data_IF_708331160633
#
_entry.id   IF_708331160633
#
_cell.length_a   1.000
_cell.length_b   1.000
_cell.length_c   1.000
_cell.angle_alpha   90.00
_cell.angle_beta   90.00
_cell.angle_gamma   90.00
#
_symmetry.space_group_name_H-M   'P 1'
#
loop_
_entity.id
_entity.type
_entity.pdbx_description
1 polymer ?
#
# COMPACT_ATOMS: atom_id res chain seq x y z
N UNK A 1 -33.51 102.43 54.51
CA UNK A 1 -34.00 101.59 53.22
C UNK A 1 -33.81 100.66 53.68
N UNK A 2 -34.50 99.52 53.84
CA UNK A 2 -34.33 98.20 53.91
C UNK A 2 -34.15 97.57 55.57
N UNK A 3 -35.44 96.80 55.97
CA UNK A 3 -35.30 96.21 57.72
C UNK A 3 -35.14 94.78 56.73
N UNK A 4 -34.88 93.48 57.31
CA UNK A 4 -35.94 92.55 57.74
C UNK A 4 -34.81 91.27 58.41
N UNK A 5 -35.58 90.51 59.26
CA UNK A 5 -34.86 89.22 60.12
C UNK A 5 -35.41 88.10 59.42
N UNK A 6 -34.60 87.02 59.17
CA UNK A 6 -35.45 85.70 60.11
C UNK A 6 -34.53 84.45 59.61
N UNK A 7 -33.70 83.88 60.52
CA UNK A 7 -33.45 82.49 60.94
C UNK A 7 -33.56 81.22 60.07
N UNK A 8 -33.15 80.32 59.80
CA UNK A 8 -32.91 79.20 59.20
C UNK A 8 -31.55 78.20 58.54
N UNK A 9 -31.60 77.49 60.11
CA UNK A 9 -30.66 76.11 59.61
C UNK A 9 -30.86 75.45 58.30
N UNK A 10 -30.24 74.52 57.21
CA UNK A 10 -30.30 73.70 56.99
C UNK A 10 -29.29 72.64 55.56
N UNK A 11 -28.89 71.95 56.17
CA UNK A 11 -27.98 71.08 55.38
C UNK A 11 -27.34 70.99 53.66
N UNK A 12 -26.54 71.29 53.81
CA UNK A 12 -25.68 70.73 52.51
C UNK A 12 -25.66 69.45 52.73
N UNK A 13 -26.16 68.70 52.01
CA UNK A 13 -25.91 67.23 50.86
C UNK A 13 -26.91 66.74 49.92
N UNK A 14 -27.42 67.43 49.29
CA UNK A 14 -28.23 66.89 48.12
C UNK A 14 -28.20 67.14 46.42
N UNK A 15 -26.81 67.64 46.70
CA UNK A 15 -26.64 68.50 45.05
C UNK A 15 -25.12 67.88 44.15
N UNK A 16 -24.62 66.83 45.04
CA UNK A 16 -23.46 66.42 44.23
C UNK A 16 -23.93 64.83 44.11
N UNK A 17 -25.18 63.98 44.01
CA UNK A 17 -24.99 62.93 43.83
C UNK A 17 -25.76 62.36 42.96
N UNK A 18 -25.83 63.13 41.29
CA UNK A 18 -26.52 63.11 40.43
C UNK A 18 -25.98 62.66 38.65
N UNK A 19 -24.59 62.62 38.98
CA UNK A 19 -23.87 62.79 38.32
C UNK A 19 -22.75 61.24 38.23
N UNK A 20 -23.03 60.64 39.36
CA UNK A 20 -21.51 59.79 40.09
C UNK A 20 -23.23 58.14 39.51
N UNK A 21 -24.15 57.87 38.86
CA UNK A 21 -24.93 57.28 38.98
C UNK A 21 -24.78 56.49 37.43
N UNK A 22 -24.19 56.87 36.43
CA UNK A 22 -24.40 56.62 35.24
C UNK A 22 -22.78 56.18 34.46
N UNK A 23 -22.43 56.09 35.18
CA UNK A 23 -20.65 54.97 34.76
C UNK A 23 -20.29 54.01 35.57
N UNK A 24 -21.32 53.27 36.60
CA UNK A 24 -20.78 52.14 36.98
C UNK A 24 -21.21 51.00 36.32
N UNK A 25 -21.84 50.98 35.58
CA UNK A 25 -23.04 49.77 34.80
C UNK A 25 -22.27 49.20 33.75
N UNK A 26 -21.08 49.84 33.16
CA UNK A 26 -20.62 49.65 31.94
C UNK A 26 -19.31 48.92 31.61
N UNK A 27 -18.24 48.81 32.99
CA UNK A 27 -17.55 48.45 33.41
C UNK A 27 -17.39 46.68 33.51
N UNK A 28 -17.95 46.22 34.14
CA UNK A 28 -18.03 44.88 34.92
C UNK A 28 -18.61 43.85 33.26
N UNK A 29 -19.48 44.60 32.59
CA UNK A 29 -19.73 43.68 31.29
C UNK A 29 -18.55 43.90 30.06
N UNK A 30 -18.46 44.65 29.92
CA UNK A 30 -16.81 44.95 29.36
C UNK A 30 -15.67 43.98 29.25
N UNK A 31 -15.50 43.76 30.73
CA UNK A 31 -14.60 42.90 31.26
C UNK A 31 -14.58 41.71 31.24
N UNK A 32 -15.98 41.57 31.47
CA UNK A 32 -16.49 39.95 31.27
C UNK A 32 -16.39 39.65 29.24
N UNK A 33 -16.73 40.47 28.72
CA UNK A 33 -16.73 40.82 27.16
C UNK A 33 -15.52 40.58 26.34
N UNK A 34 -14.92 40.95 27.54
CA UNK A 34 -13.42 41.04 26.54
C UNK A 34 -13.08 39.87 27.19
N UNK A 35 -12.91 39.24 27.91
CA UNK A 35 -12.31 37.92 28.47
C UNK A 35 -13.35 36.44 28.27
N UNK A 36 -14.48 37.01 27.66
CA UNK A 36 -15.29 35.54 27.07
C UNK A 36 -14.98 35.88 25.65
N UNK A 37 -14.09 36.98 24.81
CA UNK A 37 -14.37 36.73 23.93
C UNK A 37 -12.28 36.61 23.13
N UNK A 38 -11.56 36.70 24.43
CA UNK A 38 -10.11 35.94 24.83
C UNK A 38 -10.85 34.48 24.76
N UNK A 39 -11.57 34.23 26.22
CA UNK A 39 -11.77 32.61 25.95
C UNK A 39 -12.19 32.01 24.52
N UNK A 40 -12.96 32.67 23.69
CA UNK A 40 -13.32 31.75 22.48
C UNK A 40 -12.51 32.20 21.62
N UNK A 41 -11.72 33.22 21.41
CA UNK A 41 -10.19 33.34 20.32
C UNK A 41 -9.26 31.87 21.05
N UNK A 42 -9.15 31.69 22.15
CA UNK A 42 -8.21 31.17 22.55
C UNK A 42 -9.35 29.59 22.18
N UNK A 43 -9.97 29.27 22.68
CA UNK A 43 -10.97 27.88 22.51
C UNK A 43 -10.64 27.72 20.70
N UNK A 44 -10.58 29.01 19.48
CA UNK A 44 -10.73 29.00 18.76
C UNK A 44 -9.32 28.53 17.79
N UNK A 45 -7.76 29.13 18.36
CA UNK A 45 -7.30 29.13 18.08
C UNK A 45 -6.67 27.57 18.55
N UNK A 46 -6.98 27.30 19.94
CA UNK A 46 -6.83 25.68 19.98
C UNK A 46 -7.74 24.40 19.02
N UNK A 47 -8.88 24.83 18.68
CA UNK A 47 -9.34 24.11 17.64
C UNK A 47 -9.07 24.01 15.89
N UNK A 48 -8.25 25.28 15.92
CA UNK A 48 -7.32 25.27 14.48
C UNK A 48 -6.10 24.79 14.76
N UNK A 49 -5.59 24.68 16.06
CA UNK A 49 -4.49 23.78 16.04
C UNK A 49 -4.45 22.37 16.16
N UNK A 50 -5.66 21.86 15.82
CA UNK A 50 -5.78 20.35 15.43
C UNK A 50 -6.18 20.10 15.01
N UNK A 51 -6.68 21.17 13.23
CA UNK A 51 -6.72 20.96 11.85
C UNK A 51 -5.25 21.29 11.57
N UNK A 52 -4.75 19.43 11.39
CA UNK A 52 -3.91 19.70 10.45
C UNK A 52 -4.80 19.42 9.37
N UNK A 53 -4.94 20.41 8.31
CA UNK A 53 -5.37 19.93 6.91
C UNK A 53 -4.20 19.55 5.88
N UNK A 54 -3.85 18.29 6.52
CA UNK A 54 -2.50 17.82 5.50
C UNK A 54 -3.39 17.26 4.15
N UNK A 55 -3.06 18.27 3.47
CA UNK A 55 -3.12 18.00 1.65
C UNK A 55 -2.95 16.70 0.98
N UNK A 56 -3.46 15.65 1.12
CA UNK A 56 -3.35 13.90 1.01
C UNK A 56 -2.72 14.48 -0.63
N UNK A 57 -1.19 14.29 -0.71
CA UNK A 57 -1.15 13.91 -2.45
C UNK A 57 -1.92 13.42 -3.75
N UNK A 58 -2.52 12.14 -2.90
CA UNK A 58 -3.19 11.14 -3.31
C UNK A 58 -4.71 11.83 -4.16
N UNK A 59 -5.22 12.78 -2.84
CA UNK A 59 -6.51 13.16 -3.62
C UNK A 59 -7.70 11.81 -3.01
N UNK A 60 -8.68 12.08 -4.66
CA UNK A 60 -9.26 11.26 -3.88
C UNK A 60 -9.33 9.44 -4.20
N UNK A 61 -9.29 9.00 -3.21
CA UNK A 61 -8.99 7.26 -3.37
C UNK A 61 -9.45 6.65 -4.55
N UNK A 62 -11.20 6.70 -4.60
CA UNK A 62 -11.55 5.99 -5.89
C UNK A 62 -10.91 6.00 -7.26
N UNK A 63 -10.80 7.78 -7.71
CA UNK A 63 -10.03 7.91 -8.86
C UNK A 63 -8.69 7.00 -8.80
N UNK A 64 -7.80 7.26 -7.77
CA UNK A 64 -6.61 6.85 -7.34
C UNK A 64 -6.81 4.84 -7.93
N UNK A 65 -7.52 4.38 -7.18
CA UNK A 65 -7.81 3.02 -7.29
C UNK A 65 -8.16 2.49 -8.42
N UNK A 66 -9.14 3.46 -8.90
CA UNK A 66 -9.24 2.65 -10.48
C UNK A 66 -8.40 2.92 -11.51
N UNK A 67 -7.48 3.79 -11.32
CA UNK A 67 -6.56 4.49 -12.13
C UNK A 67 -5.73 3.32 -12.25
N UNK A 68 -5.07 2.81 -11.12
CA UNK A 68 -4.45 2.00 -10.47
C UNK A 68 -4.47 0.09 -10.93
N UNK A 69 -5.80 0.03 -10.74
CA UNK A 69 -6.58 -0.67 -11.23
C UNK A 69 -6.41 -0.87 -12.78
N UNK A 70 -7.20 0.34 -13.65
CA UNK A 70 -7.01 0.02 -15.20
C UNK A 70 -5.39 -0.56 -16.02
N UNK A 71 -4.41 0.20 -15.21
CA UNK A 71 -3.01 -0.29 -15.75
C UNK A 71 -2.73 -1.37 -14.93
N UNK A 72 -2.91 -2.43 -14.08
CA UNK A 72 -3.07 -3.78 -13.73
C UNK A 72 -3.62 -4.48 -14.30
N UNK A 73 -4.99 -3.65 -15.21
CA UNK A 73 -6.03 -4.57 -16.07
C UNK A 73 -5.11 -4.46 -17.02
N UNK A 74 -4.46 -3.77 -17.74
CA UNK A 74 -3.69 -3.94 -19.14
C UNK A 74 -2.84 -4.65 -19.36
N UNK A 75 -1.55 -4.15 -18.48
CA UNK A 75 -0.21 -4.74 -18.10
C UNK A 75 -0.47 -6.10 -17.66
N UNK A 76 -0.98 -6.82 -17.37
CA UNK A 76 -1.28 -7.96 -16.72
C UNK A 76 -2.40 -9.06 -17.72
N UNK A 77 -2.97 -8.22 -18.22
CA UNK A 77 -4.07 -8.70 -18.95
C UNK A 77 -4.83 -9.47 -18.35
N UNK A 78 -6.12 -8.51 -17.44
CA UNK A 78 -7.30 -9.46 -16.39
C UNK A 78 -8.31 -9.01 -17.46
N UNK A 79 -9.18 -10.35 -16.48
CA UNK A 79 -10.28 -10.68 -16.98
C UNK A 79 -11.37 -9.45 -16.08
N UNK A 80 -12.65 -9.47 -16.57
CA UNK A 80 -13.91 -8.70 -16.08
C UNK A 80 -14.25 -8.59 -14.81
N UNK A 81 -13.66 -9.77 -13.99
CA UNK A 81 -14.04 -10.39 -12.71
C UNK A 81 -12.53 -9.89 -11.74
N UNK A 82 -11.11 -10.49 -12.11
CA UNK A 82 -10.41 -9.88 -11.97
C UNK A 82 -10.15 -8.29 -11.93
N UNK A 83 -10.52 -7.45 -12.80
CA UNK A 83 -10.65 -5.89 -12.82
C UNK A 83 -11.38 -5.64 -11.72
N UNK A 84 -12.92 -5.94 -11.30
CA UNK A 84 -13.82 -5.77 -11.08
C UNK A 84 -12.94 -5.80 -9.37
N UNK A 85 -12.61 -6.96 -8.65
CA UNK A 85 -12.03 -7.49 -7.16
C UNK A 85 -10.50 -6.81 -6.99
N UNK A 86 -9.81 -6.72 -8.20
CA UNK A 86 -8.64 -6.09 -7.47
C UNK A 86 -9.04 -4.67 -7.53
N UNK A 87 -9.99 -3.46 -8.18
CA UNK A 87 -10.05 -2.33 -8.18
C UNK A 87 -10.76 -2.06 -6.25
N UNK A 88 -11.77 -3.29 -5.49
CA UNK A 88 -12.06 -3.23 -4.34
C UNK A 88 -10.78 -3.35 -3.39
N UNK A 89 -9.88 -4.12 -4.13
CA UNK A 89 -8.20 -4.64 -3.58
C UNK A 89 -7.84 -3.25 -3.00
N UNK A 90 -7.69 -2.30 -4.25
CA UNK A 90 -7.00 -1.05 -4.29
C UNK A 90 -7.62 -0.23 -3.31
N UNK A 91 -9.01 -0.03 -3.83
CA UNK A 91 -9.53 0.94 -3.05
C UNK A 91 -9.30 0.84 -1.21
N UNK A 92 -9.38 -0.39 -0.58
CA UNK A 92 -9.44 -0.59 0.06
C UNK A 92 -8.44 -0.30 1.06
N UNK A 93 -7.13 -0.99 0.11
CA UNK A 93 -5.68 -0.59 0.28
C UNK A 93 -5.36 1.05 0.89
N UNK A 94 -5.71 1.48 -0.08
CA UNK A 94 -5.77 2.91 -0.05
C UNK A 94 -6.20 4.02 0.62
N UNK A 95 -7.65 3.40 0.97
CA UNK A 95 -8.31 4.11 2.09
C UNK A 95 -7.64 3.59 3.98
N UNK A 96 -7.58 2.45 3.95
CA UNK A 96 -6.62 1.75 5.06
C UNK A 96 -5.35 2.59 5.20
N UNK A 97 -4.47 2.80 4.41
CA UNK A 97 -3.12 4.28 4.57
C UNK A 97 -4.07 5.18 5.03
N UNK A 98 -4.66 5.68 4.45
CA UNK A 98 -5.67 7.18 4.93
C UNK A 98 -5.13 8.19 5.54
N UNK A 99 -5.32 7.56 6.72
CA UNK A 99 -4.58 7.80 8.16
C UNK A 99 -3.61 8.47 7.93
N UNK A 100 -2.56 7.33 7.33
CA UNK A 100 -0.83 7.24 7.69
C UNK A 100 -0.69 7.93 6.86
N UNK A 101 -1.04 8.57 5.74
CA UNK A 101 -0.80 9.31 4.33
C UNK A 101 0.61 10.35 4.65
N UNK A 102 0.23 11.08 5.67
CA UNK A 102 1.07 12.31 5.82
C UNK A 102 2.29 11.91 6.49
N UNK A 103 2.18 11.03 7.71
CA UNK A 103 3.22 10.19 8.23
C UNK A 103 3.76 9.27 7.58
N UNK A 104 3.69 8.64 6.51
CA UNK A 104 4.19 8.08 5.83
C UNK A 104 4.98 9.21 4.54
N UNK A 105 4.82 9.98 4.18
CA UNK A 105 5.43 11.23 3.63
C UNK A 105 6.51 11.64 4.41
N UNK A 106 6.68 11.74 5.44
CA UNK A 106 7.44 11.79 6.12
C UNK A 106 8.75 10.73 7.01
N UNK A 107 8.23 9.44 6.40
CA UNK A 107 8.77 8.21 7.15
C UNK A 107 8.27 8.58 8.56
N UNK A 108 7.97 8.67 8.89
CA UNK A 108 7.28 8.69 10.42
C UNK A 108 7.23 6.76 10.66
N UNK A 109 7.75 6.69 11.57
CA UNK A 109 7.71 4.95 12.17
C UNK A 109 6.49 4.15 12.39
N UNK A 110 5.16 4.68 13.06
CA UNK A 110 4.45 4.07 13.07
C UNK A 110 3.46 4.42 11.85
N UNK A 111 4.03 5.11 10.94
CA UNK A 111 3.20 5.33 9.74
C UNK A 111 3.67 4.44 8.82
N UNK A 112 4.74 3.90 8.67
CA UNK A 112 5.67 3.17 8.09
C UNK A 112 5.02 1.38 8.44
N UNK A 113 4.93 1.20 9.48
CA UNK A 113 4.85 0.12 9.72
C UNK A 113 3.29 0.08 9.54
N UNK A 114 2.47 0.54 9.82
CA UNK A 114 0.84 0.75 9.02
C UNK A 114 0.92 0.56 7.77
N UNK A 115 1.79 1.10 7.07
CA UNK A 115 1.45 1.04 5.22
C UNK A 115 2.29 0.08 5.35
N UNK A 116 3.43 -0.94 5.80
CA UNK A 116 3.81 -1.94 5.01
C UNK A 116 2.73 -3.44 5.48
N UNK A 117 2.01 -3.21 6.92
CA UNK A 117 1.03 -3.82 6.94
C UNK A 117 -0.07 -4.00 6.06
N UNK A 118 -0.66 -3.30 5.88
CA UNK A 118 -2.01 -2.57 4.49
C UNK A 118 -0.96 -2.93 3.39
N UNK A 119 0.19 -2.70 2.68
CA UNK A 119 0.57 -3.26 1.73
C UNK A 119 1.04 -4.65 1.35
N UNK A 120 1.08 -5.44 2.47
CA UNK A 120 1.38 -7.04 2.43
C UNK A 120 -0.27 -7.75 2.86
N UNK A 121 -0.85 -7.04 3.28
CA UNK A 121 -2.46 -7.43 3.08
C UNK A 121 -3.15 -7.31 1.40
N UNK A 122 -3.08 -6.25 1.01
CA UNK A 122 -3.24 -6.19 -0.20
C UNK A 122 -2.78 -7.11 -1.53
N UNK A 123 -0.93 -7.24 -1.26
CA UNK A 123 -0.80 -8.19 -2.08
C UNK A 123 -0.68 -9.44 -1.70
N UNK A 124 -1.41 -9.97 -0.33
CA UNK A 124 -1.80 -11.28 -0.31
C UNK A 124 -3.17 -11.56 -0.95
N UNK A 125 -3.65 -10.56 -0.99
CA UNK A 125 -5.26 -10.55 -1.22
C UNK A 125 -5.32 -10.37 -3.03
N UNK A 126 -4.27 -10.22 -3.31
CA UNK A 126 -4.51 -9.69 -4.71
C UNK A 126 -3.68 -10.93 -5.31
N UNK A 127 -3.23 -12.27 -4.73
CA UNK A 127 -2.66 -13.38 -4.49
C UNK A 127 -3.87 -14.49 -4.77
N UNK A 128 -5.06 -14.31 -4.26
CA UNK A 128 -6.57 -15.20 -4.52
C UNK A 128 -6.68 -14.51 -5.67
N UNK A 129 -6.68 -13.67 -6.42
CA UNK A 129 -7.33 -13.15 -7.73
C UNK A 129 -6.73 -13.55 -8.85
N UNK A 130 -5.41 -13.11 -9.06
CA UNK A 130 -4.51 -13.24 -10.05
C UNK A 130 -3.74 -14.65 -9.79
N UNK A 131 -4.01 -14.93 -11.26
CA UNK A 131 -3.28 -16.39 -11.58
C UNK A 131 -1.76 -16.37 -11.23
N UNK A 132 -1.17 -17.80 -11.17
CA UNK A 132 0.08 -17.52 -10.93
C UNK A 132 1.05 -17.03 -11.64
N UNK A 133 0.81 -16.71 -12.99
CA UNK A 133 0.92 -16.41 -14.03
C UNK A 133 1.25 -14.40 -14.36
N UNK A 134 0.20 -14.48 -13.84
CA UNK A 134 -0.23 -13.32 -13.63
C UNK A 134 0.40 -12.18 -12.40
N UNK A 135 0.47 -13.27 -11.38
CA UNK A 135 0.98 -12.84 -10.05
C UNK A 135 2.68 -12.71 -9.86
N UNK A 136 3.37 -13.60 -10.71
CA UNK A 136 5.11 -13.36 -10.67
C UNK A 136 4.95 -12.31 -11.01
N UNK A 137 4.36 -12.01 -12.70
CA UNK A 137 4.74 -10.80 -13.32
C UNK A 137 4.18 -9.62 -12.26
N UNK A 138 3.00 -9.25 -11.85
CA UNK A 138 2.58 -8.35 -10.97
C UNK A 138 4.23 -7.93 -10.18
N UNK A 139 4.64 -9.22 -9.40
CA UNK A 139 5.71 -8.82 -8.27
C UNK A 139 6.99 -8.14 -8.88
N UNK A 140 7.02 -8.76 -10.72
CA UNK A 140 8.38 -8.27 -11.08
C UNK A 140 8.11 -6.32 -11.31
N UNK A 141 6.99 -5.94 -11.04
CA UNK A 141 6.27 -4.43 -11.51
C UNK A 141 6.71 -3.71 -10.76
N UNK A 142 7.32 -2.90 -10.29
CA UNK A 142 7.55 -2.37 -8.87
C UNK A 142 6.23 -0.85 -8.90
N UNK A 143 5.83 -0.54 -9.85
CA UNK A 143 4.68 0.71 -9.51
C UNK A 143 3.95 -0.03 -8.90
N UNK A 144 3.23 -1.53 -9.46
CA UNK A 144 2.20 -2.18 -8.66
C UNK A 144 2.18 -2.63 -7.24
N UNK A 145 3.70 -3.06 -7.18
CA UNK A 145 3.37 -4.00 -6.15
C UNK A 145 3.89 -3.15 -5.18
N UNK A 146 4.65 -2.07 -5.00
CA UNK A 146 5.02 -0.83 -4.01
C UNK A 146 4.52 0.66 -4.91
N UNK A 147 3.26 0.65 -4.73
CA UNK A 147 2.23 1.46 -5.52
C UNK A 147 2.60 2.67 -4.81
N UNK A 148 2.87 3.16 -3.72
CA UNK A 148 3.20 4.61 -3.23
C UNK A 148 4.55 4.93 -3.37
N UNK A 149 4.58 6.00 -3.32
CA UNK A 149 6.35 6.70 -3.15
C UNK A 149 5.91 8.09 -2.74
N UNK A 150 7.22 8.71 -1.87
CA UNK A 150 6.45 10.10 -1.29
C UNK A 150 8.08 10.96 -1.73
N UNK A 151 7.54 12.47 -2.33
CA UNK A 151 8.63 12.99 -2.67
C UNK A 151 8.27 14.36 -2.19
N UNK A 152 9.00 15.07 -1.48
CA UNK A 152 8.72 16.47 -0.78
C UNK A 152 7.78 16.62 0.31
N UNK A 153 7.60 15.59 0.99
CA UNK A 153 6.48 15.31 2.24
C UNK A 153 5.08 14.70 1.56
N UNK A 154 5.17 14.90 0.17
CA UNK A 154 3.72 14.26 -0.15
C UNK A 154 4.03 12.84 -0.58
N UNK A 155 2.92 12.30 -0.45
CA UNK A 155 2.59 10.77 -1.39
C UNK A 155 2.01 10.92 -2.30
N UNK A 156 2.51 9.75 -3.57
CA UNK A 156 2.04 9.47 -4.85
C UNK A 156 1.56 8.49 -5.12
N UNK A 157 1.02 8.13 -6.23
CA UNK A 157 1.27 6.67 -6.55
C UNK A 157 1.91 6.87 -7.89
N UNK A 158 2.95 5.39 -7.48
CA UNK A 158 4.20 5.04 -8.66
C UNK A 158 4.02 4.75 -9.96
N UNK A 159 2.44 4.18 -10.30
CA UNK A 159 2.27 4.31 -11.75
C UNK A 159 1.81 5.98 -12.51
N UNK A 160 1.55 6.88 -11.72
CA UNK A 160 2.44 7.86 -12.01
C UNK A 160 3.09 8.84 -13.17
N UNK A 161 4.52 8.14 -12.43
CA UNK A 161 5.70 8.31 -13.38
C UNK A 161 5.89 7.37 -14.49
N UNK A 162 4.91 6.46 -14.92
CA UNK A 162 4.67 5.58 -15.99
C UNK A 162 3.57 5.89 -17.09
N UNK A 163 2.73 6.52 -16.61
CA UNK A 163 1.39 6.90 -17.02
C UNK A 163 0.91 8.51 -16.31
N UNK A 164 1.75 9.52 -17.65
CA UNK A 164 1.35 11.12 -17.10
C UNK A 164 0.17 10.92 -17.60
N UNK A 165 -0.77 10.85 -18.00
CA UNK A 165 -2.00 10.84 -18.64
C UNK A 165 -2.80 10.43 -17.56
N UNK A 166 -2.96 10.81 -16.48
CA UNK A 166 -4.30 10.79 -15.62
C UNK A 166 -5.76 10.55 -16.43
N UNK A 167 -6.10 10.83 -17.42
CA UNK A 167 -7.55 10.99 -17.68
C UNK A 167 -7.77 10.10 -18.72
N UNK A 168 -6.99 9.11 -19.24
CA UNK A 168 -7.14 8.05 -20.52
C UNK A 168 -6.91 6.76 -19.47
N UNK A 169 -7.98 5.66 -19.46
CA UNK A 169 -8.48 5.06 -18.81
C UNK A 169 -8.61 3.77 -20.56
N UNK A 170 -7.82 2.86 -20.10
CA UNK A 170 -8.45 1.36 -21.27
C UNK A 170 -9.36 0.61 -20.61
N UNK A 171 -10.10 0.95 -19.83
CA UNK A 171 -11.22 -0.07 -19.45
C UNK A 171 -12.39 1.26 -18.83
N UNK A 172 -13.60 0.46 -19.11
CA UNK A 172 -14.53 0.96 -18.59
C UNK A 172 -14.54 0.99 -16.95
N UNK A 173 -15.20 1.83 -15.68
CA UNK A 173 -15.47 1.64 -15.00
C UNK A 173 -15.77 0.36 -14.03
N UNK A 174 -15.35 -0.10 -12.84
CA UNK A 174 -15.28 -1.09 -12.33
C UNK A 174 -16.99 -1.63 -12.13
N UNK A 175 -17.52 -2.46 -11.96
CA UNK A 175 -19.12 -2.48 -12.21
C UNK A 175 -19.88 -1.82 -10.66
N UNK A 176 -19.01 -2.06 -9.41
CA UNK A 176 -19.94 -0.98 -8.60
C UNK A 176 -18.70 0.33 -7.75
N UNK A 177 -17.72 0.60 -8.56
CA UNK A 177 -17.20 1.78 -8.70
C UNK A 177 -17.40 3.14 -7.79
N UNK A 178 -18.94 3.36 -7.89
CA UNK A 178 -19.72 4.89 -7.29
C UNK A 178 -20.35 3.96 -5.59
N UNK A 179 -20.71 2.11 -5.75
CA UNK A 179 -21.32 1.82 -4.48
C UNK A 179 -20.61 1.18 -3.86
N UNK A 180 -18.98 0.80 -4.17
CA UNK A 180 -18.34 0.45 -3.12
C UNK A 180 -17.23 0.92 -1.71
N UNK A 181 -17.95 0.44 -0.63
CA UNK A 181 -17.16 1.17 0.72
C UNK A 181 -16.52 0.67 1.32
N UNK A 182 -15.62 -0.51 0.89
CA UNK A 182 -15.09 -1.60 1.40
C UNK A 182 -15.65 -2.65 2.00
N UNK A 183 -16.57 -3.24 1.76
CA UNK A 183 -17.41 -4.47 1.95
C UNK A 183 -16.64 -5.83 1.63
N UNK A 184 -15.59 -5.72 1.24
CA UNK A 184 -14.91 -6.52 1.08
C UNK A 184 -13.06 -6.65 2.04
N UNK A 185 -12.95 -5.23 2.50
CA UNK A 185 -11.76 -4.86 3.34
C UNK A 185 -11.55 -6.18 4.61
N UNK A 186 -10.70 -6.57 4.94
CA UNK A 186 -10.22 -7.49 5.94
C UNK A 186 -10.59 -7.02 7.48
N UNK A 187 -10.73 -5.70 7.38
CA UNK A 187 -11.20 -5.51 8.72
C UNK A 187 -12.59 -5.97 9.25
N UNK A 188 -13.68 -6.17 8.13
CA UNK A 188 -14.79 -7.06 8.16
C UNK A 188 -14.71 -8.58 8.57
N UNK A 189 -13.41 -8.87 8.34
CA UNK A 189 -13.21 -10.16 8.00
C UNK A 189 -12.19 -10.72 9.01
N UNK A 190 -11.96 -10.25 10.23
CA UNK A 190 -11.22 -10.77 11.44
C UNK A 190 -9.53 -10.71 10.53
N UNK A 191 -9.40 -9.71 9.60
CA UNK A 191 -7.89 -10.29 9.20
C UNK A 191 -7.38 -11.01 8.37
N UNK A 192 -8.73 -12.17 7.68
CA UNK A 192 -8.88 -13.04 6.96
C UNK A 192 -9.02 -12.55 5.41
N UNK A 193 -8.22 -12.42 4.37
CA UNK A 193 -8.77 -12.11 3.18
C UNK A 193 -9.76 -12.63 2.62
N UNK A 194 -10.75 -11.91 2.23
CA UNK A 194 -12.90 -11.81 1.81
C UNK A 194 -12.15 -13.05 0.30
N UNK A 195 -10.79 -12.29 -0.52
CA UNK A 195 -11.40 -13.46 -1.69
C UNK A 195 -11.15 -14.86 -1.70
N UNK A 196 -9.90 -15.64 -0.96
CA UNK A 196 -9.55 -16.42 -0.46
C UNK A 196 -10.75 -17.19 0.77
N UNK A 197 -11.50 -16.74 1.46
CA UNK A 197 -12.79 -17.47 1.71
C UNK A 197 -13.71 -17.20 1.20
N UNK A 198 -14.33 -16.69 0.12
CA UNK A 198 -15.55 -16.45 -0.71
C UNK A 198 -15.49 -16.84 -1.87
N UNK A 199 -14.56 -17.02 -2.55
CA UNK A 199 -14.07 -17.42 -3.84
C UNK A 199 -13.16 -18.14 -4.22
N UNK A 200 -13.23 -19.67 -3.49
CA UNK A 200 -12.36 -20.36 -3.55
C UNK A 200 -13.21 -21.70 -5.48
N UNK A 201 -13.93 -21.34 -5.75
CA UNK A 201 -14.56 -21.90 -6.94
C UNK A 201 -14.42 -20.90 -8.20
N UNK A 202 -14.32 -19.26 -7.84
CA UNK A 202 -13.94 -18.43 -9.04
C UNK A 202 -12.92 -18.81 -9.36
N UNK A 203 -11.81 -18.61 -8.36
CA UNK A 203 -10.35 -18.66 -8.37
C UNK A 203 -9.73 -19.54 -7.93
N UNK A 204 -9.44 -20.58 -8.92
CA UNK A 204 -9.30 -22.03 -9.32
C UNK A 204 -7.73 -22.14 -9.83
N UNK A 205 -6.70 -22.08 -9.57
CA UNK A 205 -5.47 -21.65 -9.54
C UNK A 205 -4.51 -22.13 -8.64
N UNK A 206 -3.24 -23.00 -9.11
CA UNK A 206 -2.16 -23.01 -8.17
C UNK A 206 -1.85 -21.53 -8.09
N UNK A 207 -1.56 -21.13 -6.51
CA UNK A 207 -1.59 -20.10 -5.37
C UNK A 207 0.11 -19.79 -5.30
N UNK A 208 0.57 -19.16 -5.63
CA UNK A 208 2.07 -18.63 -5.44
C UNK A 208 2.46 -18.98 -3.50
N UNK A 209 3.03 -19.90 -3.43
CA UNK A 209 3.02 -20.53 -2.19
C UNK A 209 4.11 -19.62 -0.89
N UNK A 210 4.92 -18.42 -1.99
CA UNK A 210 5.70 -18.25 -0.81
C UNK A 210 5.37 -16.65 -0.14
N UNK A 211 5.20 -16.56 1.05
CA UNK A 211 4.52 -15.44 2.06
C UNK A 211 5.01 -14.05 0.84
N UNK A 212 4.30 -13.27 0.68
CA UNK A 212 4.59 -11.86 0.00
C UNK A 212 4.30 -10.99 1.17
N UNK A 213 5.53 -10.87 2.14
CA UNK A 213 5.86 -10.17 3.34
C UNK A 213 7.11 -9.58 2.88
N UNK A 214 7.10 -8.21 2.39
CA UNK A 214 8.17 -7.11 2.25
C UNK A 214 8.80 -7.20 3.70
N UNK A 215 10.14 -7.39 3.62
CA UNK A 215 10.72 -7.85 4.85
C UNK A 215 11.18 -6.63 5.55
N UNK A 216 11.32 -6.48 6.72
CA UNK A 216 11.45 -5.25 7.80
C UNK A 216 12.59 -4.54 7.24
N UNK A 217 13.92 -5.66 6.94
CA UNK A 217 14.94 -4.86 6.63
C UNK A 217 15.05 -4.11 5.20
N UNK A 218 14.15 -4.35 4.61
CA UNK A 218 14.02 -3.94 3.58
C UNK A 218 12.70 -2.63 2.85
N UNK A 219 12.52 -2.34 3.77
CA UNK A 219 11.35 -1.47 3.82
C UNK A 219 12.24 -0.17 4.35
N UNK A 220 13.28 -0.11 4.94
CA UNK A 220 13.84 1.24 4.69
C UNK A 220 14.24 2.16 3.67
N UNK A 221 14.33 1.14 2.87
CA UNK A 221 14.84 1.53 1.69
C UNK A 221 13.93 2.25 0.01
N UNK A 222 12.65 1.56 0.33
CA UNK A 222 11.64 2.36 -0.19
C UNK A 222 10.82 3.37 -0.68
N UNK A 223 11.36 4.16 0.52
CA UNK A 223 10.95 5.57 0.58
C UNK A 223 11.81 6.02 0.03
N UNK A 224 13.10 6.09 -0.28
CA UNK A 224 14.68 7.06 -0.38
C UNK A 224 14.84 7.69 0.58
N UNK A 225 16.04 7.74 1.69
CA UNK A 225 16.44 8.43 2.34
C UNK A 225 17.76 8.30 2.73
N UNK A 226 18.65 8.82 2.53
CA UNK A 226 18.52 9.70 4.09
C UNK A 226 18.92 11.37 3.65
N UNK A 227 18.16 11.80 5.01
CA UNK A 227 18.10 13.19 5.35
C UNK A 227 19.52 13.59 5.48
N UNK A 228 20.37 14.43 5.50
CA UNK A 228 21.69 14.95 6.28
C UNK A 228 21.38 15.13 7.21
N UNK A 229 22.49 14.37 8.50
CA UNK A 229 22.63 15.06 9.65
C UNK A 229 22.25 14.11 10.41
N UNK A 230 22.91 13.70 11.75
CA UNK A 230 23.46 12.95 12.38
C UNK A 230 23.40 11.48 12.57
N UNK A 231 24.82 10.92 12.51
CA UNK A 231 25.50 10.13 12.22
C UNK A 231 26.10 10.50 13.51
N UNK A 232 25.99 9.67 14.19
CA UNK A 232 27.49 9.88 15.64
C UNK A 232 28.54 8.94 15.00
N UNK A 233 30.24 9.66 15.19
CA UNK A 233 30.60 9.84 13.93
C UNK A 233 31.25 8.68 14.47
N UNK A 234 31.54 7.56 13.38
CA UNK A 234 31.68 6.38 12.77
C UNK A 234 33.39 5.95 13.26
N UNK A 235 33.66 5.57 14.05
CA UNK A 235 34.91 4.92 14.65
C UNK A 235 35.63 3.99 13.48
N UNK A 236 37.47 4.71 12.80
CA UNK A 236 37.55 4.15 12.17
C UNK A 236 38.45 2.87 12.28
N UNK A 237 38.50 1.80 12.19
CA UNK A 237 39.17 1.24 10.82
C UNK A 237 39.58 -0.63 12.21
N UNK A 238 39.58 -1.09 11.42
CA UNK A 238 39.89 -2.67 11.17
C UNK A 238 40.25 -3.07 9.72
N UNK A 239 41.73 -2.90 9.17
CA UNK A 239 42.47 -3.27 7.96
C UNK A 239 42.08 -4.73 8.10
N UNK A 240 41.94 -6.01 7.44
CA UNK A 240 42.75 -7.20 7.29
C UNK A 240 43.98 -6.67 7.37
N UNK A 241 45.20 -7.46 7.55
CA UNK A 241 46.78 -7.14 7.34
C UNK A 241 46.49 -8.27 6.07
N UNK A 242 47.77 -7.62 4.92
CA UNK A 242 48.35 -8.07 3.89
C UNK A 242 49.01 -8.98 3.88
N UNK A 243 48.67 -10.27 2.93
CA UNK A 243 50.03 -11.42 3.46
C UNK A 243 50.61 -10.95 2.30
N UNK A 244 52.22 -11.24 2.36
CA UNK A 244 53.25 -11.02 1.39
C UNK A 244 53.67 -12.63 1.63
N UNK A 245 54.07 -13.11 0.30
CA UNK A 245 54.53 -14.45 0.03
C UNK A 245 56.34 -14.85 0.17
N UNK A 246 56.35 -15.91 1.02
CA UNK A 246 57.85 -16.62 0.76
C UNK A 246 58.21 -17.46 -0.56
N UNK A 247 58.77 -17.28 -1.41
CA UNK A 247 60.00 -18.44 -1.36
C UNK A 247 60.65 -17.39 -2.69
N UNK A 248 62.39 -18.18 -2.79
CA UNK A 248 62.76 -19.08 -2.11
C UNK A 248 64.31 -19.35 -1.71
N UNK A 249 64.62 -20.11 -1.05
CA UNK A 249 66.42 -20.01 -1.15
C UNK A 249 66.27 -21.55 -1.50
N UNK A 250 67.60 -21.83 -2.01
CA UNK A 250 68.15 -23.20 -3.51
C UNK A 250 69.09 -23.38 -2.14
N UNK A 251 69.51 -24.59 -2.05
CA UNK A 251 71.01 -26.02 -2.11
C UNK A 251 70.16 -26.96 -2.50
N UNK A 252 71.57 -27.61 -3.44
CA UNK A 252 71.82 -28.45 -3.67
C UNK A 252 70.78 -29.17 -4.87
N UNK A 253 71.24 -29.87 -6.16
CA UNK A 253 71.65 -30.80 -6.74
C UNK A 253 72.65 -32.14 -6.67
N UNK A 254 71.67 -33.37 -6.57
CA UNK A 254 72.92 -33.77 -7.83
C UNK A 254 71.80 -34.73 -8.29
N UNK A 255 72.46 -35.27 -9.84
CA UNK A 255 72.11 -35.53 -11.19
C UNK A 255 71.49 -37.07 -11.19
N UNK A 256 70.79 -37.05 -12.42
CA UNK A 256 71.40 -38.76 -12.71
C UNK A 256 69.88 -38.42 -13.77
N UNK A 257 70.50 -38.92 -15.14
CA UNK A 257 69.99 -38.94 -16.75
C UNK A 257 69.34 -40.32 -16.76
N UNK A 258 69.06 -40.48 -18.30
CA UNK A 258 67.57 -41.42 -18.54
C UNK A 258 68.19 -43.04 -19.15
N UNK A 259 66.80 -43.22 -19.37
CA UNK A 259 66.33 -43.12 -21.02
C UNK A 259 65.03 -43.51 -21.13
N UNK A 260 64.37 -43.01 -22.26
CA UNK A 260 63.59 -43.74 -23.43
C UNK A 260 62.97 -44.96 -23.63
N UNK A 261 61.91 -45.47 -23.97
CA UNK A 261 61.13 -45.00 -25.10
C UNK A 261 59.43 -45.88 -24.98
N UNK A 262 58.80 -46.65 -26.08
CA UNK A 262 57.43 -46.58 -25.78
C UNK A 262 56.50 -46.45 -26.43
N UNK A 263 55.55 -46.57 -27.03
CA UNK A 263 54.04 -47.23 -27.42
C UNK A 263 52.93 -47.42 -26.44
N UNK A 264 51.90 -46.73 -27.05
CA UNK A 264 51.25 -47.32 -28.04
C UNK A 264 49.64 -46.11 -28.10
N UNK A 265 49.43 -45.25 -29.08
CA UNK A 265 48.11 -45.05 -29.78
C UNK A 265 47.87 -45.53 -30.61
N UNK A 266 46.48 -45.37 -30.91
CA UNK A 266 45.37 -44.15 -31.27
C UNK A 266 43.97 -44.74 -31.07
N UNK A 267 42.98 -43.74 -31.61
CA UNK A 267 42.68 -42.34 -31.62
C UNK A 267 41.37 -42.02 -31.49
N UNK A 268 40.94 -40.88 -31.35
CA UNK A 268 39.58 -40.37 -32.23
C UNK A 268 38.43 -40.59 -32.02
N UNK A 269 37.35 -39.58 -31.49
CA UNK A 269 36.19 -39.31 -31.42
C UNK A 269 35.40 -39.35 -33.05
N UNK A 270 33.82 -38.41 -32.90
CA UNK A 270 32.86 -39.19 -32.81
C UNK A 270 31.44 -38.65 -33.78
N UNK A 271 30.81 -39.70 -33.75
CA UNK A 271 29.42 -39.10 -34.44
C UNK A 271 27.86 -40.46 -34.42
N UNK A 272 26.68 -39.15 -33.84
CA UNK A 272 25.58 -39.86 -34.86
C UNK A 272 24.58 -40.77 -33.99
N UNK A 273 23.32 -40.28 -34.01
CA UNK A 273 21.90 -40.49 -33.66
C UNK A 273 21.63 -42.02 -34.85
N UNK A 274 20.92 -42.75 -34.42
CA UNK A 274 20.20 -43.42 -35.82
C UNK A 274 18.05 -43.15 -35.20
N UNK A 275 17.51 -43.32 -36.07
CA UNK A 275 15.85 -42.95 -36.08
C UNK A 275 15.58 -44.43 -35.93
N UNK A 276 14.53 -44.89 -35.12
CA UNK A 276 12.68 -45.44 -35.46
C UNK A 276 12.51 -45.86 -34.90
N UNK A 277 11.31 -45.42 -34.05
CA UNK A 277 9.54 -46.29 -33.94
C UNK A 277 9.78 -47.94 -33.92
N UNK A 278 8.70 -48.78 -32.57
CA UNK A 278 7.60 -49.20 -33.28
C UNK A 278 6.60 -48.60 -32.06
N UNK A 279 5.10 -48.27 -32.72
CA UNK A 279 3.98 -48.85 -33.19
C UNK A 279 3.78 -49.77 -32.28
N UNK A 280 2.82 -49.48 -31.48
CA UNK A 280 1.70 -50.42 -30.96
C UNK A 280 0.51 -49.24 -30.07
N UNK A 281 -0.69 -49.08 -30.10
CA UNK A 281 -1.57 -48.94 -29.24
C UNK A 281 -2.13 -49.49 -28.36
N UNK A 282 -3.34 -48.74 -27.36
CA UNK A 282 -4.86 -49.32 -27.37
C UNK A 282 -5.55 -48.52 -27.06
N UNK A 283 -6.78 -48.05 -28.10
CA UNK A 283 -8.03 -47.20 -27.39
C UNK A 283 -8.20 -46.19 -27.32
N UNK A 284 -9.33 -45.57 -28.17
CA UNK A 284 -10.00 -44.43 -28.12
C UNK A 284 -11.37 -44.80 -27.21
N UNK A 285 -11.71 -44.38 -26.02
CA UNK A 285 -12.89 -44.12 -25.37
C UNK A 285 -13.50 -43.21 -26.18
N UNK A 286 -14.94 -43.55 -26.74
CA UNK A 286 -15.57 -43.27 -27.42
C UNK A 286 -16.75 -41.85 -27.17
N UNK A 287 -17.34 -40.86 -27.18
CA UNK A 287 -18.22 -39.89 -26.77
C UNK A 287 -19.32 -39.80 -27.09
N UNK A 288 -19.75 -40.72 -26.78
CA UNK A 288 -21.37 -41.30 -27.80
C UNK A 288 -22.39 -41.98 -26.52
N UNK A 289 -21.68 -42.51 -25.41
CA UNK A 289 -22.61 -42.93 -24.24
C UNK A 289 -22.74 -41.54 -23.23
N UNK A 290 -22.22 -40.66 -23.43
CA UNK A 290 -22.33 -39.60 -22.28
C UNK A 290 -23.66 -38.90 -22.88
N UNK A 291 -23.63 -38.51 -23.99
CA UNK A 291 -25.07 -37.50 -24.83
C UNK A 291 -26.34 -38.38 -24.87
N UNK A 292 -26.38 -39.67 -24.05
CA UNK A 292 -27.26 -40.28 -23.92
C UNK A 292 -28.27 -40.82 -22.66
N UNK A 293 -26.88 -40.80 -21.74
CA UNK A 293 -27.65 -41.05 -20.13
C UNK A 293 -28.21 -39.44 -20.10
N UNK A 294 -27.33 -38.21 -20.77
CA UNK A 294 -27.98 -36.75 -20.31
C UNK A 294 -29.49 -36.69 -20.71
N UNK A 295 -29.76 -36.98 -21.94
CA UNK A 295 -30.90 -37.16 -22.57
C UNK A 295 -32.50 -38.06 -21.91
N UNK A 296 -31.99 -39.16 -20.99
CA UNK A 296 -32.88 -39.89 -20.61
C UNK A 296 -32.92 -39.39 -19.10
N UNK A 297 -32.24 -38.94 -18.58
CA UNK A 297 -32.35 -37.71 -17.13
C UNK A 297 -33.74 -36.70 -17.69
N UNK A 298 -33.19 -36.41 -18.37
CA UNK A 298 -34.21 -35.21 -19.35
C UNK A 298 -35.31 -35.37 -19.07
N UNK A 299 -35.85 -36.70 -19.67
CA UNK A 299 -37.05 -37.43 -20.51
C UNK A 299 -37.74 -37.69 -18.92
N UNK A 300 -36.90 -38.51 -17.86
CA UNK A 300 -37.59 -38.47 -16.55
C UNK A 300 -38.25 -36.98 -15.83
N UNK A 301 -37.42 -36.19 -15.65
CA UNK A 301 -37.25 -34.82 -15.17
C UNK A 301 -38.93 -33.80 -15.63
N UNK A 302 -39.18 -34.22 -17.00
CA UNK A 302 -40.05 -33.70 -18.10
C UNK A 302 -41.16 -34.50 -17.57
N UNK A 303 -41.25 -35.71 -17.08
CA UNK A 303 -42.14 -36.58 -16.64
C UNK A 303 -43.21 -36.40 -15.37
N UNK A 304 -42.04 -35.93 -14.65
CA UNK A 304 -42.70 -35.39 -12.94
C UNK A 304 -43.23 -34.62 -12.91
N UNK A 305 -42.73 -33.31 -13.80
CA UNK A 305 -43.47 -32.43 -14.08
C UNK A 305 -45.01 -32.14 -14.15
N UNK A 306 -45.06 -33.16 -14.96
CA UNK A 306 -47.03 -33.61 -15.63
C UNK A 306 -47.88 -34.17 -14.39
N UNK A 307 -47.56 -34.96 -13.11
CA UNK A 307 -48.31 -35.25 -12.51
C UNK A 307 -48.49 -34.63 -11.19
N UNK A 308 -47.77 -33.20 -11.28
CA UNK A 308 -48.24 -32.28 -10.18
C UNK A 308 -49.27 -31.20 -10.41
#
# INVERSE_FOLDING_TARGET
MGVFILTGEFSSANFVLSTKLEESHSQPEKTMLMRTRTFILCLLALCLSTIRGYASGLGDFRVNARFLTDRMAFELHLNSNQYNDLYEINYDFLCNIGPYVSGIAVADTRAMDAYYRYLDERNDDLRWVLSQAEYVRFIDIEYFFHPIYAINNVCYLRVYKIYPNRTHFYFGPPRHYLTYRGGHCRSHFGGVSYYRRNYPARYHHPVYSRPCRISPQMRPHDFAGPRPGNRPPQKPNWKPAPRPDRRPVSVGKPNYRPPHNPHKAPGFKPQERPTRRPEVSPDKMRPKQIREKSNMKEKERKSLSKRL
#
